data_IF_359487542378
#
_entry.id   IF_359487542378
#
_cell.length_a   1.000
_cell.length_b   1.000
_cell.length_c   1.000
_cell.angle_alpha   90.00
_cell.angle_beta   90.00
_cell.angle_gamma   90.00
#
_symmetry.space_group_name_H-M   'P 1'
#
loop_
_entity.id
_entity.type
_entity.pdbx_description
1 polymer ?
#
# COMPACT_ATOMS: atom_id res chain seq x y z
N UNK A 1 2.09 -24.38 -2.72
CA UNK A 1 1.64 -23.38 -2.54
C UNK A 1 0.11 -21.97 -2.93
N UNK A 2 0.26 -22.57 -4.99
CA UNK A 2 -0.53 -22.56 -5.75
C UNK A 2 -1.95 -22.90 -4.84
N UNK A 3 -1.82 -24.09 -4.05
CA UNK A 3 -3.16 -24.49 -3.56
C UNK A 3 -3.63 -24.06 -2.41
N UNK A 4 -2.40 -23.83 -1.78
CA UNK A 4 -2.67 -22.71 -0.34
C UNK A 4 -3.08 -21.38 -0.67
N UNK A 5 -2.78 -20.65 -1.45
CA UNK A 5 -3.31 -18.98 -1.61
C UNK A 5 -4.64 -19.33 -2.92
N UNK A 6 -4.80 -20.07 -3.65
CA UNK A 6 -6.17 -20.48 -4.23
C UNK A 6 -6.96 -20.90 -2.78
N UNK A 7 -6.66 -22.20 -2.00
CA UNK A 7 -8.17 -22.01 -0.58
C UNK A 7 -7.95 -20.66 0.09
N UNK A 8 -6.92 -20.29 0.06
CA UNK A 8 -7.05 -18.85 0.90
C UNK A 8 -8.01 -17.88 0.74
N UNK A 9 -7.69 -17.05 -0.61
CA UNK A 9 -7.25 -15.68 -1.41
C UNK A 9 -8.05 -15.98 -2.46
N UNK A 10 -8.56 -17.56 -3.21
CA UNK A 10 -9.21 -17.54 -4.17
C UNK A 10 -10.69 -17.04 -4.42
N UNK A 11 -11.35 -15.99 -5.45
CA UNK A 11 -12.36 -15.48 -5.48
C UNK A 11 -12.69 -14.38 -4.35
N UNK A 12 -12.05 -14.21 -3.92
CA UNK A 12 -11.41 -12.59 -2.65
C UNK A 12 -11.36 -11.43 -4.30
N UNK A 13 -12.85 -10.34 -3.62
CA UNK A 13 -12.73 -9.25 -4.47
C UNK A 13 -13.14 -8.32 -3.45
N UNK A 14 -12.43 -7.04 -3.60
CA UNK A 14 -12.98 -5.76 -2.71
C UNK A 14 -12.13 -4.96 -4.14
N UNK A 15 -12.50 -3.13 -3.42
CA UNK A 15 -11.99 -2.33 -3.72
C UNK A 15 -10.77 -1.85 -2.72
N UNK A 16 -9.33 -1.60 -3.49
CA UNK A 16 -7.80 -1.47 -3.26
C UNK A 16 -8.10 0.04 -3.07
N UNK A 17 -7.91 0.68 -1.68
CA UNK A 17 -7.13 2.29 -1.73
C UNK A 17 -5.53 2.05 -1.84
N UNK A 18 -5.09 1.19 -1.77
CA UNK A 18 -3.23 1.28 -2.27
C UNK A 18 -3.31 1.42 -4.05
N UNK A 19 -4.58 0.93 -4.56
CA UNK A 19 -4.36 0.78 -6.13
C UNK A 19 -5.53 1.57 -6.54
N UNK A 20 -6.82 2.21 -6.06
CA UNK A 20 -7.48 3.05 -6.09
C UNK A 20 -8.07 2.58 -7.53
N UNK A 21 -8.82 1.11 -7.27
CA UNK A 21 -9.74 -0.03 -7.80
C UNK A 21 -9.80 -1.24 -7.51
N UNK A 22 -10.58 -1.52 -8.06
CA UNK A 22 -11.28 -2.86 -7.86
C UNK A 22 -9.91 -3.69 -8.15
N UNK A 23 -9.67 -4.85 -7.11
CA UNK A 23 -8.90 -6.19 -6.98
C UNK A 23 -9.86 -7.25 -6.88
N UNK A 24 -9.25 -8.32 -8.53
CA UNK A 24 -10.05 -9.43 -8.47
C UNK A 24 -8.93 -10.85 -8.15
N UNK A 25 -8.74 -11.46 -7.10
CA UNK A 25 -8.06 -12.61 -7.05
C UNK A 25 -7.78 -13.48 -7.51
N UNK A 26 -7.57 -13.91 -8.47
CA UNK A 26 -7.98 -14.92 -9.51
C UNK A 26 -6.74 -15.51 -9.55
N UNK A 27 -6.06 -16.47 -8.73
CA UNK A 27 -4.13 -16.91 -8.99
C UNK A 27 -4.52 -17.60 -10.75
N UNK A 28 -3.90 -17.55 -11.29
CA UNK A 28 -3.60 -17.93 -12.89
C UNK A 28 -1.89 -18.65 -12.28
N UNK A 29 -1.99 -19.75 -12.73
CA UNK A 29 0.14 -20.26 -13.33
C UNK A 29 -0.03 -20.52 -14.67
N UNK A 30 0.42 -19.67 -15.04
CA UNK A 30 1.32 -19.54 -16.44
C UNK A 30 2.63 -19.59 -16.07
N UNK A 31 3.09 -20.63 -16.28
CA UNK A 31 4.82 -20.97 -16.21
C UNK A 31 4.89 -20.97 -17.70
N UNK A 32 5.34 -19.76 -18.76
CA UNK A 32 5.65 -19.78 -19.89
C UNK A 32 6.83 -19.84 -19.92
N UNK A 33 7.53 -20.36 -19.22
CA UNK A 33 9.01 -21.63 -19.26
C UNK A 33 9.40 -22.05 -17.72
N UNK A 34 9.02 -23.61 -17.75
CA UNK A 34 9.40 -24.34 -16.64
C UNK A 34 10.25 -23.94 -15.91
N UNK A 35 11.47 -23.00 -16.53
CA UNK A 35 12.33 -22.55 -15.18
C UNK A 35 12.54 -21.15 -14.72
N UNK A 36 11.25 -20.64 -15.15
CA UNK A 36 10.71 -19.14 -14.55
C UNK A 36 10.09 -19.41 -13.21
N UNK A 37 10.49 -18.55 -12.37
CA UNK A 37 9.77 -18.65 -11.36
C UNK A 37 8.18 -18.47 -11.44
N UNK A 38 7.35 -19.39 -9.99
CA UNK A 38 6.02 -19.47 -10.07
C UNK A 38 5.65 -18.26 -9.86
N UNK A 39 5.08 -17.10 -11.05
CA UNK A 39 4.17 -16.07 -11.56
C UNK A 39 2.77 -16.32 -10.64
N UNK A 40 2.01 -15.96 -9.67
CA UNK A 40 0.96 -15.99 -9.53
C UNK A 40 0.16 -14.27 -9.73
N UNK A 41 -0.41 -14.34 -10.80
CA UNK A 41 -0.63 -12.77 -11.48
C UNK A 41 -1.96 -12.61 -10.63
N UNK A 42 -2.15 -11.48 -9.67
CA UNK A 42 -3.47 -11.33 -9.99
C UNK A 42 -4.05 -9.99 -10.32
N UNK A 43 -4.80 -10.55 -11.09
CA UNK A 43 -5.94 -9.58 -11.91
C UNK A 43 -6.09 -8.35 -11.04
N UNK A 44 -5.52 -7.49 -10.88
CA UNK A 44 -6.08 -6.40 -10.53
C UNK A 44 -6.53 -5.59 -11.82
N UNK A 45 -7.71 -6.13 -12.14
CA UNK A 45 -8.71 -5.40 -13.09
C UNK A 45 -8.57 -3.83 -12.93
N UNK A 46 -7.64 -2.72 -12.58
CA UNK A 46 -7.60 -1.62 -12.84
C UNK A 46 -8.03 -1.41 -14.26
N UNK A 47 -8.75 0.21 -14.62
CA UNK A 47 -8.44 0.14 -15.32
C UNK A 47 -7.32 1.40 -15.97
N UNK A 48 -6.02 1.18 -15.61
CA UNK A 48 -5.33 1.37 -15.17
C UNK A 48 -3.92 0.07 -15.48
N UNK A 49 -2.86 0.76 -16.11
CA UNK A 49 -1.58 -0.02 -15.79
C UNK A 49 -0.97 -0.52 -14.60
N UNK A 50 -1.65 -0.20 -13.71
CA UNK A 50 -0.60 -0.86 -12.11
C UNK A 50 -1.59 -2.31 -12.19
N UNK A 51 -0.58 -2.99 -11.25
CA UNK A 51 -0.81 -4.04 -10.84
C UNK A 51 -0.35 -4.76 -9.36
N UNK A 52 -0.37 -6.10 -9.09
CA UNK A 52 0.85 -6.80 -8.55
C UNK A 52 1.15 -8.51 -8.40
N UNK A 53 1.56 -8.73 -8.15
CA UNK A 53 2.08 -9.99 -8.46
C UNK A 53 3.01 -10.86 -7.62
N UNK A 54 2.24 -12.36 -6.86
CA UNK A 54 3.21 -12.87 -6.10
C UNK A 54 4.36 -14.04 -6.62
N UNK A 55 5.90 -13.23 -5.81
CA UNK A 55 6.78 -14.40 -5.89
C UNK A 55 6.39 -15.49 -5.20
N UNK A 56 7.48 -16.55 -5.71
CA UNK A 56 7.59 -18.27 -4.94
C UNK A 56 8.11 -17.88 -3.77
N UNK A 57 8.26 -16.89 -3.13
CA UNK A 57 8.63 -16.70 -1.41
C UNK A 57 7.62 -16.23 -0.79
N UNK A 58 6.76 -15.73 -1.58
CA UNK A 58 5.14 -14.75 -1.19
C UNK A 58 5.50 -13.34 -1.25
N UNK A 59 6.36 -13.09 -1.42
CA UNK A 59 6.26 -11.33 -1.45
C UNK A 59 5.33 -10.76 -2.83
N UNK A 60 5.26 -9.84 -2.45
CA UNK A 60 4.19 -9.15 -3.46
C UNK A 60 4.73 -7.83 -3.75
N UNK A 61 4.96 -7.72 -5.41
CA UNK A 61 5.91 -7.69 -6.41
C UNK A 61 4.17 -6.53 -7.02
N UNK A 62 4.54 -5.06 -6.52
CA UNK A 62 4.14 -4.33 -6.88
C UNK A 62 4.57 -3.36 -8.34
N UNK A 63 3.88 -3.03 -9.40
CA UNK A 63 4.45 -2.97 -10.71
C UNK A 63 3.41 -2.09 -11.54
N UNK A 64 3.99 -1.05 -12.50
CA UNK A 64 3.64 -0.27 -13.97
C UNK A 64 4.10 -0.85 -14.92
N UNK A 65 3.22 -1.52 -16.26
CA UNK A 65 3.65 -1.83 -17.00
C UNK A 65 5.18 -3.37 -16.69
N UNK A 66 6.15 -2.32 -17.44
CA UNK A 66 7.58 -3.62 -16.82
C UNK A 66 8.52 -2.96 -16.06
N UNK A 67 7.30 -1.93 -14.92
CA UNK A 67 9.02 -0.63 -13.90
C UNK A 67 8.18 -1.90 -13.00
N UNK A 68 8.59 -2.56 -11.99
CA UNK A 68 8.77 -3.69 -10.68
C UNK A 68 8.99 -3.00 -9.48
N UNK A 69 8.44 -3.20 -8.38
CA UNK A 69 9.03 -3.41 -6.91
C UNK A 69 8.50 -4.27 -6.00
N UNK A 70 9.66 -5.35 -5.10
CA UNK A 70 9.06 -5.85 -4.10
C UNK A 70 8.48 -5.31 -2.70
N UNK A 71 7.22 -5.25 -2.82
CA UNK A 71 6.66 -3.99 -1.94
C UNK A 71 6.01 -4.96 -0.35
N UNK A 72 5.26 -5.85 -0.56
CA UNK A 72 4.68 -6.40 0.79
C UNK A 72 5.17 -7.70 1.05
N UNK A 73 5.10 -8.25 2.03
CA UNK A 73 6.06 -8.93 2.66
C UNK A 73 4.90 -10.58 2.84
N UNK A 74 3.65 -10.04 2.05
CA UNK A 74 3.08 -11.27 1.97
C UNK A 74 1.55 -10.71 1.24
N UNK A 75 0.39 -11.16 0.93
CA UNK A 75 -0.53 -10.88 0.36
C UNK A 75 -1.93 -10.45 1.69
N UNK A 76 -1.64 -11.05 2.99
CA UNK A 76 -1.95 -10.98 4.11
C UNK A 76 -1.84 -8.84 4.40
N UNK A 77 -0.59 -8.53 4.11
CA UNK A 77 0.18 -7.13 4.56
C UNK A 77 -0.61 -6.21 3.55
N UNK A 78 -0.94 -6.91 2.13
CA UNK A 78 -1.35 -5.90 1.06
C UNK A 78 -3.36 -5.62 1.66
N UNK A 79 -3.81 -7.24 2.01
CA UNK A 79 -5.25 -7.03 2.05
C UNK A 79 -5.30 -5.87 3.64
N UNK A 80 -4.38 -5.67 4.59
CA UNK A 80 -4.39 -5.49 5.89
C UNK A 80 -4.31 -3.69 5.38
N UNK A 81 -3.40 -3.48 4.16
CA UNK A 81 -3.09 -2.54 4.25
C UNK A 81 -4.23 -1.27 3.40
N UNK A 82 -5.22 -2.36 2.67
CA UNK A 82 -6.02 -2.14 1.80
C UNK A 82 -7.68 -2.29 2.99
N UNK A 83 -7.21 -2.70 3.97
CA UNK A 83 -8.64 -2.49 4.98
C UNK A 83 -7.84 -1.51 5.98
N UNK A 84 -7.11 -0.72 6.06
CA UNK A 84 -6.55 0.40 7.11
C UNK A 84 -7.94 1.64 5.64
N UNK A 85 -7.20 1.68 4.58
CA UNK A 85 -7.93 2.59 3.90
C UNK A 85 -9.53 2.82 4.44
N UNK A 86 -10.00 1.77 3.78
CA UNK A 86 -11.49 1.54 4.18
C UNK A 86 -11.77 1.90 5.88
N UNK A 87 -11.01 1.95 6.09
CA UNK A 87 -11.18 2.68 8.23
C UNK A 87 -10.96 4.06 8.40
N UNK A 88 -9.91 4.61 7.33
CA UNK A 88 -9.40 6.04 7.46
C UNK A 88 -10.11 7.05 6.67
N UNK A 89 -10.94 6.05 5.80
CA UNK A 89 -12.33 6.50 4.46
C UNK A 89 -13.61 7.33 5.57
N UNK A 90 -13.83 6.25 6.62
CA UNK A 90 -14.97 7.13 7.53
C UNK A 90 -14.14 8.15 8.03
N UNK A 91 -13.56 8.73 8.27
CA UNK A 91 -13.09 10.09 8.84
C UNK A 91 -13.47 11.01 8.31
N UNK A 92 -13.92 12.36 8.79
CA UNK A 92 -14.87 13.30 7.96
C UNK A 92 -14.09 14.15 6.76
N UNK A 93 -12.72 14.22 7.46
CA UNK A 93 -11.18 15.27 6.59
C UNK A 93 -10.06 14.23 5.95
N UNK A 94 -9.81 14.93 5.22
CA UNK A 94 -8.64 13.65 4.35
C UNK A 94 -7.96 14.89 3.57
N UNK A 95 -6.34 15.19 3.46
CA UNK A 95 -5.54 15.56 2.54
C UNK A 95 -3.64 15.13 2.38
N UNK A 96 -3.30 15.71 1.44
CA UNK A 96 -2.44 14.67 0.48
C UNK A 96 -2.03 15.93 0.23
N UNK A 97 0.32 15.04 0.45
CA UNK A 97 0.97 16.12 0.62
C UNK A 97 2.13 15.12 -0.17
N UNK A 98 2.47 16.06 -1.31
CA UNK A 98 3.72 15.36 -1.81
C UNK A 98 4.73 14.79 -1.35
N UNK A 99 5.99 14.34 -1.30
CA UNK A 99 7.36 14.54 -0.66
C UNK A 99 8.28 15.05 -2.09
N UNK A 100 9.23 15.49 -2.07
CA UNK A 100 10.31 15.81 -3.05
C UNK A 100 11.19 14.37 -3.17
N UNK A 101 10.88 13.19 -2.72
CA UNK A 101 11.58 12.17 -3.32
C UNK A 101 11.79 11.13 -2.29
N UNK A 102 12.10 9.88 -2.46
CA UNK A 102 12.17 8.68 -1.66
C UNK A 102 12.86 8.92 -0.34
N UNK A 103 13.89 9.71 0.07
CA UNK A 103 15.01 10.06 0.53
C UNK A 103 14.25 10.61 1.72
N UNK A 104 13.32 11.39 1.79
CA UNK A 104 12.28 12.33 2.56
C UNK A 104 11.32 11.09 3.48
N UNK A 105 10.98 10.30 2.88
CA UNK A 105 9.81 9.37 3.33
C UNK A 105 9.95 8.73 4.59
N UNK A 106 11.31 8.15 4.83
CA UNK A 106 12.34 7.55 5.99
C UNK A 106 11.96 8.72 7.14
N UNK A 107 12.20 9.70 6.61
CA UNK A 107 12.36 11.14 7.83
C UNK A 107 10.98 11.32 7.86
N UNK A 108 9.73 11.54 7.04
CA UNK A 108 8.75 11.20 7.59
C UNK A 108 8.26 10.45 8.31
N UNK A 109 8.81 9.13 8.11
CA UNK A 109 8.26 8.12 8.93
C UNK A 109 8.81 8.19 10.57
N UNK A 110 10.54 8.87 10.73
CA UNK A 110 10.77 9.23 12.08
C UNK A 110 10.60 10.22 12.65
N UNK A 111 9.66 11.34 11.43
CA UNK A 111 8.64 12.41 12.15
C UNK A 111 7.19 12.11 12.59
N UNK A 112 6.62 11.19 12.00
CA UNK A 112 5.13 11.07 12.65
C UNK A 112 5.42 10.08 13.89
N UNK A 113 6.45 9.06 14.28
CA UNK A 113 6.85 8.21 15.05
C UNK A 113 6.85 9.43 16.52
N UNK A 114 7.86 10.54 16.04
CA UNK A 114 8.38 11.59 17.31
C UNK A 114 7.21 12.20 17.45
N UNK A 115 6.29 12.48 16.69
CA UNK A 115 5.30 13.30 16.46
C UNK A 115 3.87 13.45 18.28
N UNK A 116 3.62 14.64 18.80
CA UNK A 116 2.63 14.62 19.76
C UNK A 116 1.49 14.07 19.82
N UNK A 117 1.11 13.36 18.27
CA UNK A 117 -0.47 13.18 17.88
C UNK A 117 -0.65 11.85 18.40
N UNK A 118 0.03 10.92 18.80
CA UNK A 118 -0.10 9.55 19.60
C UNK A 118 -0.49 8.44 18.54
N UNK A 119 0.56 8.63 17.09
CA UNK A 119 0.10 7.67 16.22
C UNK A 119 0.50 6.88 16.64
N UNK A 120 0.68 5.12 16.33
CA UNK A 120 1.19 4.15 15.99
C UNK A 120 1.46 3.35 15.07
N UNK A 121 2.50 2.96 14.83
CA UNK A 121 2.87 2.30 13.23
C UNK A 121 1.95 1.06 13.44
N UNK A 122 1.51 0.22 12.09
CA UNK A 122 0.54 -0.67 11.87
C UNK A 122 1.57 -1.54 11.36
N UNK A 123 2.57 -2.07 11.55
CA UNK A 123 3.51 -3.10 10.97
C UNK A 123 2.89 -4.08 9.62
N UNK A 124 1.84 -4.62 10.24
CA UNK A 124 1.04 -5.66 9.56
C UNK A 124 0.55 -4.84 8.27
N UNK A 125 -0.15 -4.02 8.37
CA UNK A 125 -0.62 -2.87 6.94
C UNK A 125 0.67 -2.22 5.99
N UNK A 126 1.70 -2.21 6.46
CA UNK A 126 3.06 -2.00 5.55
C UNK A 126 4.12 -3.04 4.98
N UNK A 127 4.50 -1.71 3.82
CA UNK A 127 5.44 -2.50 3.11
C UNK A 127 7.02 -1.75 3.34
N UNK A 128 7.75 -2.12 2.04
CA UNK A 128 9.12 -1.89 1.93
C UNK A 128 9.12 -0.08 1.90
N UNK A 129 8.06 0.30 1.36
CA UNK A 129 8.06 1.78 0.94
C UNK A 129 6.59 2.15 1.32
N UNK A 130 5.54 1.50 1.76
CA UNK A 130 4.51 1.98 2.57
C UNK A 130 4.53 1.47 4.12
N UNK A 131 3.76 2.54 4.62
CA UNK A 131 3.74 2.99 6.25
C UNK A 131 2.34 3.43 5.97
N UNK A 132 1.88 2.62 7.39
CA UNK A 132 0.33 3.17 8.32
C UNK A 132 0.75 3.51 9.58
N UNK A 133 0.12 4.08 10.00
CA UNK A 133 -0.20 5.00 11.15
C UNK A 133 -1.22 5.18 11.38
N UNK A 134 -1.93 4.39 13.18
CA UNK A 134 -3.31 4.88 13.76
C UNK A 134 -2.99 5.53 14.46
N UNK A 135 -4.31 6.13 15.44
CA UNK A 135 -4.60 6.76 16.46
C UNK A 135 -5.67 7.07 16.69
N UNK A 136 -6.23 7.69 17.83
CA UNK A 136 -7.67 7.69 18.28
C UNK A 136 -8.37 8.32 17.46
N UNK A 137 -7.45 9.48 17.24
CA UNK A 137 -8.51 11.09 16.01
C UNK A 137 -7.64 11.22 14.69
N UNK A 138 -7.13 9.83 14.40
CA UNK A 138 -6.44 10.24 12.86
C UNK A 138 -5.89 9.03 12.71
N UNK A 139 -5.37 8.89 11.23
CA UNK A 139 -4.73 8.26 10.35
C UNK A 139 -3.57 8.32 9.49
N UNK A 140 -2.56 8.04 9.17
CA UNK A 140 -1.63 8.30 8.12
C UNK A 140 -1.05 7.52 7.25
N UNK A 141 -1.36 7.74 6.23
CA UNK A 141 -0.68 6.85 5.14
C UNK A 141 0.95 7.69 4.35
N UNK A 142 1.59 6.68 4.37
CA UNK A 142 3.21 7.02 3.62
C UNK A 142 3.34 6.25 2.65
N UNK A 143 3.03 6.56 1.32
CA UNK A 143 3.94 5.37 0.47
C UNK A 143 5.31 6.15 -0.58
N UNK A 144 6.13 5.56 -1.07
CA UNK A 144 6.89 5.84 -2.25
C UNK A 144 7.02 4.60 -3.01
N UNK A 145 6.11 3.63 -2.91
CA UNK A 145 6.23 2.08 -3.48
C UNK A 145 6.02 2.70 -5.14
N UNK A 146 5.03 3.83 -5.45
CA UNK A 146 5.28 4.18 -7.01
C UNK A 146 6.12 5.54 -7.08
N UNK A 147 6.64 5.71 -6.20
CA UNK A 147 8.46 7.04 -6.74
C UNK A 147 9.44 5.82 -6.90
N UNK A 148 9.30 4.03 -6.17
CA UNK A 148 10.37 3.25 -6.77
C UNK A 148 10.76 2.72 -7.87
N UNK A 149 9.69 2.95 -8.40
CA UNK A 149 9.40 2.30 -9.88
C UNK A 149 9.36 3.78 -10.69
N UNK A 150 9.81 5.00 -10.49
CA UNK A 150 9.48 6.36 -11.50
C UNK A 150 8.08 6.83 -11.81
N UNK A 151 7.44 6.15 -11.07
CA UNK A 151 5.73 6.02 -11.67
C UNK A 151 5.31 8.07 -10.95
N UNK A 152 5.15 8.29 -9.99
CA UNK A 152 4.88 9.11 -9.25
C UNK A 152 5.62 9.53 -8.07
N UNK A 153 5.70 10.72 -7.72
CA UNK A 153 6.21 11.04 -5.80
C UNK A 153 5.83 10.54 -5.10
N UNK A 154 6.67 10.25 -3.69
CA UNK A 154 6.39 9.80 -2.64
C UNK A 154 5.26 10.40 -2.04
N UNK A 155 3.99 10.29 -1.01
CA UNK A 155 2.65 10.90 -0.97
C UNK A 155 2.84 10.85 0.88
N UNK A 156 2.23 11.18 1.03
CA UNK A 156 1.19 11.05 2.94
C UNK A 156 0.07 12.05 2.87
N UNK A 157 -0.63 10.49 3.18
CA UNK A 157 -2.38 11.21 2.92
C UNK A 157 -2.55 10.98 4.56
N UNK A 158 -3.71 11.96 5.29
CA UNK A 158 -3.98 12.01 6.36
C UNK A 158 -5.21 12.11 6.49
N UNK A 159 -5.75 11.41 6.85
CA UNK A 159 -6.95 11.02 7.41
C UNK A 159 -7.46 11.60 8.96
N UNK A 160 -8.69 12.25 9.42
CA UNK A 160 -8.89 12.80 10.69
C UNK A 160 -10.11 13.39 10.79
N UNK A 161 -10.45 13.83 12.34
CA UNK A 161 -11.97 14.11 12.55
C UNK A 161 -12.47 15.43 12.17
N UNK A 162 -11.55 16.27 11.56
CA UNK A 162 -11.44 17.67 11.03
C UNK A 162 -10.30 17.94 9.85
N UNK A 163 -10.31 19.24 9.60
CA UNK A 163 -9.48 20.23 8.70
C UNK A 163 -8.51 20.42 9.34
N UNK A 164 -8.62 20.93 10.27
CA UNK A 164 -7.50 21.56 11.11
C UNK A 164 -6.58 20.21 11.76
N UNK A 165 -6.92 19.27 12.08
CA UNK A 165 -6.56 18.52 12.33
C UNK A 165 -5.38 17.94 11.57
N UNK A 166 -6.00 17.75 10.44
CA UNK A 166 -5.40 17.48 8.71
C UNK A 166 -3.87 18.01 8.59
N UNK A 167 -4.16 19.73 8.72
CA UNK A 167 -3.35 20.57 7.94
C UNK A 167 -2.43 20.27 9.65
N UNK A 168 -2.53 20.46 10.26
CA UNK A 168 -1.38 20.34 11.50
C UNK A 168 -1.06 18.90 11.20
N UNK A 169 -1.07 17.93 11.28
CA UNK A 169 -0.24 16.70 10.84
C UNK A 169 0.84 17.05 9.69
N UNK A 170 -0.16 17.27 8.78
CA UNK A 170 0.68 17.59 7.21
C UNK A 170 2.09 18.51 7.45
N UNK A 171 1.80 19.46 8.37
CA UNK A 171 2.46 21.01 8.75
C UNK A 171 3.65 20.06 9.09
N UNK A 172 3.33 19.10 9.99
CA UNK A 172 4.68 17.83 10.52
C UNK A 172 6.03 18.44 9.34
N UNK A 173 5.85 17.66 7.82
CA UNK A 173 6.53 17.45 7.13
C UNK A 173 6.97 18.67 6.29
N UNK A 174 6.15 20.11 6.42
CA UNK A 174 6.38 21.09 5.18
C UNK A 174 7.41 21.91 6.13
#
# INVERSE_FOLDING_TARGET
>A
MLEFVQERYGGLTYTSGFFDSDVFFTPVCEPEDPTEELEILYAVQTGSPAGACLSADGVVIVGVDYHEVPEFASLDSLIECDSMFELAEQQPATGTMHLAGLDRLRGAVELIEASPFRLRRVPEAGGAHTYWFSGQSAYVFLSGAWSAIGFMPPSIRVWAGNQQEVNRILATFA
#
